data_IF_463187386079
#
_entry.id   IF_463187386079
#
_cell.length_a   1.000
_cell.length_b   1.000
_cell.length_c   1.000
_cell.angle_alpha   90.00
_cell.angle_beta   90.00
_cell.angle_gamma   90.00
#
_symmetry.space_group_name_H-M   'P 1'
#
loop_
_entity.id
_entity.type
_entity.pdbx_description
1 polymer ?
#
# COMPACT_ATOMS: atom_id res chain seq x y z
N UNK A 1 -18.70 12.89 -0.13
CA UNK A 1 -17.85 11.95 -0.98
C UNK A 1 -17.03 10.95 -0.17
N UNK A 2 -17.01 11.20 1.09
CA UNK A 2 -17.10 10.09 1.54
C UNK A 2 -18.17 8.53 1.68
N UNK A 3 -19.07 8.76 1.33
CA UNK A 3 -20.29 7.44 0.80
C UNK A 3 -19.78 7.25 -0.58
N UNK A 4 -19.61 7.76 -1.31
CA UNK A 4 -19.16 7.36 -2.26
C UNK A 4 -17.87 6.32 -2.29
N UNK A 5 -16.58 6.93 -1.23
CA UNK A 5 -15.50 6.34 -1.81
C UNK A 5 -16.11 5.13 -0.71
N UNK A 6 -16.74 4.78 0.06
CA UNK A 6 -16.98 4.01 1.00
C UNK A 6 -17.87 2.96 0.08
N UNK A 7 -19.26 3.51 -0.92
CA UNK A 7 -19.50 2.38 -1.65
C UNK A 7 -18.28 1.79 -2.27
N UNK A 8 -17.19 2.38 -3.81
CA UNK A 8 -16.29 2.11 -3.82
C UNK A 8 -15.56 0.96 -3.21
N UNK A 9 -15.16 0.85 -2.33
CA UNK A 9 -14.59 0.05 -1.43
C UNK A 9 -15.43 -1.09 -1.30
N UNK A 10 -16.51 -1.08 -0.59
CA UNK A 10 -17.57 -2.16 -1.09
C UNK A 10 -17.86 -2.97 -2.31
N UNK A 11 -17.42 -2.36 -3.51
CA UNK A 11 -17.41 -3.09 -4.83
C UNK A 11 -18.93 -2.19 -5.81
N UNK A 12 -19.03 -1.62 -5.12
CA UNK A 12 -20.46 -0.97 -6.00
C UNK A 12 -19.94 -0.20 -7.68
N UNK A 13 -20.82 -0.27 -7.92
CA UNK A 13 -20.50 0.36 -9.71
C UNK A 13 -20.97 2.00 -8.99
N UNK A 14 -20.73 3.16 -10.01
CA UNK A 14 -21.01 4.53 -9.81
C UNK A 14 -22.22 4.48 -10.32
N UNK A 15 -22.73 3.74 -11.42
CA UNK A 15 -24.33 3.60 -11.83
C UNK A 15 -25.12 3.27 -10.26
N UNK A 16 -24.99 2.47 -9.82
CA UNK A 16 -25.08 2.15 -8.20
C UNK A 16 -24.94 3.30 -6.78
N UNK A 17 -24.02 3.71 -6.87
CA UNK A 17 -23.48 5.07 -6.53
C UNK A 17 -24.57 6.13 -6.29
N UNK A 18 -24.78 6.08 -8.02
CA UNK A 18 -25.91 7.37 -7.88
C UNK A 18 -27.08 7.37 -8.23
N UNK A 19 -27.96 5.86 -8.44
CA UNK A 19 -29.34 5.43 -8.37
C UNK A 19 -29.39 5.47 -6.50
N UNK A 20 -28.89 5.28 -5.71
CA UNK A 20 -28.60 4.76 -3.72
C UNK A 20 -28.52 6.09 -3.27
N UNK A 21 -27.71 7.36 -3.31
CA UNK A 21 -27.49 8.04 -2.89
C UNK A 21 -27.77 9.63 -3.56
N UNK A 22 -28.18 9.74 -5.07
CA UNK A 22 -28.72 10.53 -5.59
C UNK A 22 -27.95 11.63 -6.13
N UNK A 23 -26.31 11.56 -6.11
CA UNK A 23 -25.50 12.13 -5.94
C UNK A 23 -25.18 12.75 -7.86
N UNK A 24 -25.16 13.67 -8.39
CA UNK A 24 -24.97 14.33 -9.76
C UNK A 24 -23.65 13.22 -10.02
N UNK A 25 -23.60 12.68 -11.44
CA UNK A 25 -22.98 11.93 -12.05
C UNK A 25 -21.83 12.43 -12.36
N UNK A 26 -22.02 13.96 -12.39
CA UNK A 26 -20.41 14.82 -12.57
C UNK A 26 -19.33 14.24 -10.99
N UNK A 27 -20.10 14.61 -10.25
CA UNK A 27 -19.41 14.40 -8.36
C UNK A 27 -19.06 12.69 -8.67
N UNK A 28 -20.39 11.88 -9.16
CA UNK A 28 -19.77 10.75 -8.43
C UNK A 28 -18.26 10.46 -9.56
N UNK A 29 -18.61 10.45 -10.94
CA UNK A 29 -17.05 10.18 -11.70
C UNK A 29 -15.94 10.74 -11.79
N UNK A 30 -15.79 12.22 -11.18
CA UNK A 30 -14.87 12.97 -10.16
C UNK A 30 -14.10 11.92 -9.15
N UNK A 31 -15.12 11.78 -8.38
CA UNK A 31 -14.66 11.31 -7.49
C UNK A 31 -13.78 9.60 -7.87
N UNK A 32 -14.61 8.78 -8.48
CA UNK A 32 -14.51 7.80 -9.01
C UNK A 32 -13.04 7.94 -9.70
N UNK A 33 -12.67 8.92 -11.04
CA UNK A 33 -11.21 8.96 -11.13
C UNK A 33 -9.88 9.57 -10.48
N UNK A 34 -10.48 10.40 -9.15
CA UNK A 34 -9.48 10.24 -8.47
C UNK A 34 -9.16 9.36 -7.70
N UNK A 35 -10.11 7.99 -7.40
CA UNK A 35 -10.00 7.11 -6.32
C UNK A 35 -9.27 5.99 -6.96
N UNK A 36 -9.74 6.24 -8.58
CA UNK A 36 -8.78 5.00 -9.21
C UNK A 36 -7.45 5.05 -9.31
N UNK A 37 -7.06 6.34 -9.68
CA UNK A 37 -5.97 6.82 -9.39
C UNK A 37 -4.80 6.72 -8.26
N UNK A 38 -6.14 7.19 -7.00
CA UNK A 38 -5.38 6.92 -5.95
C UNK A 38 -5.05 5.01 -5.63
N UNK A 39 -5.77 4.39 -6.38
CA UNK A 39 -5.43 3.19 -6.00
C UNK A 39 -4.67 2.69 -6.83
N UNK A 40 -4.69 2.75 -8.32
CA UNK A 40 -2.74 2.78 -8.71
C UNK A 40 -2.03 3.37 -8.31
N UNK A 41 -1.58 4.57 -7.39
CA UNK A 41 -0.57 4.90 -6.65
C UNK A 41 -0.53 4.04 -5.36
N UNK A 42 -1.73 3.73 -4.71
CA UNK A 42 -1.57 2.37 -4.01
C UNK A 42 -0.70 1.09 -4.14
N UNK A 43 -0.80 0.75 -5.48
CA UNK A 43 -0.31 0.07 -6.14
C UNK A 43 1.07 0.47 -6.26
N UNK A 44 1.58 1.37 -5.98
CA UNK A 44 3.12 1.80 -5.75
C UNK A 44 3.80 1.00 -4.87
N UNK A 45 4.20 0.04 -4.74
CA UNK A 45 5.05 -0.28 -3.58
C UNK A 45 6.61 0.21 -3.35
N UNK A 46 6.32 1.32 -3.96
CA UNK A 46 7.60 2.02 -4.52
C UNK A 46 7.79 2.74 -3.47
N UNK A 47 6.35 3.38 -3.04
CA UNK A 47 6.57 4.24 -2.10
C UNK A 47 5.91 4.01 -0.56
N UNK A 48 5.97 3.10 -0.39
CA UNK A 48 5.49 2.02 0.82
C UNK A 48 6.79 1.96 1.71
N UNK A 49 6.88 2.15 2.64
CA UNK A 49 8.41 1.57 3.53
C UNK A 49 8.32 0.12 3.80
N UNK A 50 6.91 -0.33 4.23
CA UNK A 50 6.57 -1.81 4.41
C UNK A 50 7.37 -2.23 3.43
N UNK A 51 6.67 -2.28 2.03
CA UNK A 51 6.60 -2.95 1.13
C UNK A 51 7.86 -3.08 0.18
N UNK A 52 8.91 -2.36 0.19
CA UNK A 52 10.34 -1.59 -0.55
C UNK A 52 11.41 -1.85 0.56
N UNK A 53 11.25 -2.01 2.07
CA UNK A 53 12.11 -2.23 2.80
C UNK A 53 11.57 -3.56 3.89
N UNK A 54 11.01 -3.33 4.77
CA UNK A 54 10.24 -3.67 6.04
C UNK A 54 10.72 -5.46 5.38
N UNK A 55 9.56 -5.04 4.55
CA UNK A 55 9.29 -6.78 4.22
C UNK A 55 10.35 -7.42 3.68
N UNK A 56 11.35 -6.76 3.34
CA UNK A 56 12.92 -7.64 2.53
C UNK A 56 13.41 -7.70 3.61
N UNK A 57 13.61 -6.99 4.83
CA UNK A 57 14.72 -7.32 6.11
C UNK A 57 13.56 -8.35 7.03
N UNK A 58 12.20 -8.86 7.02
CA UNK A 58 11.57 -9.60 7.79
C UNK A 58 11.69 -11.20 6.80
N UNK A 59 11.47 -10.92 5.19
CA UNK A 59 12.27 -12.32 5.07
C UNK A 59 13.29 -12.73 4.74
N UNK A 60 14.27 -11.94 4.73
CA UNK A 60 15.84 -12.29 5.08
C UNK A 60 16.08 -13.05 6.20
N UNK A 61 15.07 -12.62 6.94
CA UNK A 61 15.47 -13.38 8.60
C UNK A 61 14.62 -14.29 8.49
N UNK A 62 13.51 -14.38 8.35
CA UNK A 62 12.40 -15.77 8.91
C UNK A 62 13.06 -16.40 8.03
N UNK A 63 13.25 -16.67 6.27
CA UNK A 63 13.93 -17.41 5.83
C UNK A 63 15.61 -18.02 5.75
N UNK A 64 15.77 -17.56 7.08
CA UNK A 64 16.89 -18.30 7.55
C UNK A 64 16.79 -19.91 7.79
N UNK A 65 15.55 -20.19 8.45
CA UNK A 65 15.70 -21.48 8.79
C UNK A 65 14.31 -21.76 8.45
N UNK A 66 14.10 -23.43 7.90
CA UNK A 66 12.93 -23.70 7.59
C UNK A 66 11.75 -23.72 8.69
N UNK A 67 10.43 -23.23 8.59
CA UNK A 67 9.36 -23.57 9.04
C UNK A 67 8.16 -24.61 9.20
N UNK A 68 8.03 -25.87 10.24
CA UNK A 68 7.67 -27.21 9.55
C UNK A 68 5.69 -26.86 9.53
N UNK A 69 5.30 -25.54 10.23
CA UNK A 69 4.11 -25.20 9.57
C UNK A 69 3.91 -23.57 9.66
N UNK A 70 2.57 -23.04 9.39
CA UNK A 70 2.26 -21.37 9.53
C UNK A 70 2.66 -21.04 10.65
N UNK A 71 2.14 -21.69 11.72
CA UNK A 71 2.40 -21.01 13.58
C UNK A 71 3.37 -20.91 13.72
N UNK A 72 5.30 -21.98 13.57
CA UNK A 72 6.07 -21.55 13.00
C UNK A 72 6.69 -20.34 12.61
N UNK A 73 5.84 -20.14 11.19
CA UNK A 73 6.08 -19.31 10.32
C UNK A 73 5.51 -17.52 10.83
N UNK A 74 4.34 -17.95 11.49
CA UNK A 74 3.87 -16.69 12.08
C UNK A 74 4.61 -16.21 13.19
N UNK A 75 5.12 -17.05 14.23
CA UNK A 75 6.01 -16.95 15.05
C UNK A 75 7.15 -15.81 14.84
N UNK A 76 7.82 -16.63 13.71
CA UNK A 76 9.26 -16.31 13.52
C UNK A 76 9.06 -14.43 12.71
N UNK A 77 8.02 -14.73 11.94
CA UNK A 77 7.63 -13.31 11.37
C UNK A 77 7.05 -12.17 12.26
N UNK A 78 6.46 -12.49 13.58
CA UNK A 78 6.20 -11.42 14.49
C UNK A 78 7.37 -11.16 15.35
N UNK A 79 8.30 -12.42 15.72
CA UNK A 79 9.30 -12.06 16.20
C UNK A 79 10.97 -11.27 15.63
N UNK A 80 10.75 -11.25 13.85
CA UNK A 80 11.50 -10.86 13.22
C UNK A 80 10.79 -9.00 13.08
N UNK A 81 10.06 -8.64 13.30
CA UNK A 81 9.58 -7.41 13.54
C UNK A 81 9.93 -6.71 14.60
N UNK A 82 9.39 -7.34 16.05
CA UNK A 82 9.76 -7.19 17.25
C UNK A 82 11.36 -7.03 17.32
N UNK A 83 12.02 -7.59 16.67
CA UNK A 83 13.21 -7.28 16.76
C UNK A 83 14.16 -6.74 15.83
N UNK A 84 13.34 -5.97 14.91
CA UNK A 84 13.77 -4.76 14.29
C UNK A 84 14.58 -3.55 15.24
N UNK A 85 15.49 -3.14 15.26
CA UNK A 85 15.70 -1.64 15.51
C UNK A 85 15.63 -0.78 14.84
N UNK A 86 15.23 0.37 16.03
CA UNK A 86 14.55 1.60 15.04
C UNK A 86 15.36 2.47 14.24
N UNK A 87 16.58 2.31 14.39
CA UNK A 87 17.89 3.06 13.28
C UNK A 87 17.64 2.10 11.80
N UNK A 88 17.22 1.23 11.57
CA UNK A 88 16.91 0.43 10.45
C UNK A 88 15.22 0.87 10.26
N UNK A 89 14.57 1.28 10.49
CA UNK A 89 12.97 1.71 10.59
C UNK A 89 12.97 3.46 9.77
N UNK A 90 14.25 3.90 10.77
CA UNK A 90 14.22 5.54 10.48
C UNK A 90 15.30 5.25 8.97
N UNK A 91 16.44 4.94 8.72
CA UNK A 91 16.69 4.48 7.36
C UNK A 91 15.95 4.28 6.23
N UNK A 92 14.61 2.86 6.64
CA UNK A 92 13.70 3.35 5.63
C UNK A 92 13.15 4.32 5.32
N UNK A 93 12.64 4.93 6.54
CA UNK A 93 11.90 6.17 6.11
C UNK A 93 12.58 7.18 5.49
N UNK A 94 13.98 7.67 5.40
CA UNK A 94 14.74 8.10 5.11
C UNK A 94 15.04 8.21 3.64
N UNK A 95 14.53 7.29 3.07
CA UNK A 95 15.08 6.51 1.52
C UNK A 95 13.46 7.05 0.88
N UNK A 96 12.31 7.30 1.66
CA UNK A 96 10.96 7.58 0.99
C UNK A 96 11.32 9.13 0.28
N UNK A 97 12.24 10.15 0.42
CA UNK A 97 11.97 11.26 -0.18
C UNK A 97 12.64 11.05 -1.43
N UNK A 98 13.96 10.20 -1.58
CA UNK A 98 14.50 9.98 -2.84
C UNK A 98 13.81 8.95 -3.37
N UNK A 99 12.80 8.12 -3.31
CA UNK A 99 12.07 7.12 -3.53
C UNK A 99 11.08 8.12 -4.55
N UNK A 100 10.27 9.09 -3.74
CA UNK A 100 9.61 10.04 -4.29
C UNK A 100 9.91 10.78 -5.40
N UNK A 101 11.13 11.48 -4.99
CA UNK A 101 12.19 11.95 -6.26
C UNK A 101 11.93 11.31 -7.63
N UNK A 102 12.28 9.97 -7.44
CA UNK A 102 12.73 8.94 -8.69
C UNK A 102 11.08 8.91 -9.43
N UNK A 103 10.20 8.84 -8.33
CA UNK A 103 8.73 7.93 -8.97
C UNK A 103 8.84 9.36 -9.94
N UNK A 104 8.59 10.37 -9.73
CA UNK A 104 8.42 11.53 -10.01
C UNK A 104 9.27 11.84 -11.63
N UNK A 105 10.71 11.48 -11.48
CA UNK A 105 11.56 11.33 -12.50
C UNK A 105 11.08 10.34 -13.54
N UNK A 106 10.67 9.11 -12.87
CA UNK A 106 10.20 8.09 -13.91
C UNK A 106 8.34 8.46 -14.47
N UNK A 107 8.37 9.72 -14.14
CA UNK A 107 6.09 10.35 -14.07
C UNK A 107 5.42 9.36 -14.02
N UNK A 108 5.92 9.31 -12.65
CA UNK A 108 4.88 7.66 -12.08
C UNK A 108 5.12 6.52 -12.71
N UNK A 109 6.05 6.09 -13.63
CA UNK A 109 6.63 4.95 -13.40
C UNK A 109 7.43 3.87 -12.26
N UNK A 110 7.92 2.74 -12.74
CA UNK A 110 8.24 1.99 -11.63
C UNK A 110 9.62 2.31 -11.38
N UNK A 111 10.00 2.37 -9.93
CA UNK A 111 11.49 2.34 -10.04
C UNK A 111 11.82 1.15 -8.91
N UNK A 112 13.33 0.85 -8.86
CA UNK A 112 13.64 -0.14 -7.88
C UNK A 112 14.42 0.18 -6.87
#
# INVERSE_FOLDING_TARGET
RAAIIEGLRAGRSATEIIRFFGYPRSTVYDVVAKYTASEQSNEDSNLNPLDYYVWGVVERVTNKSRHPNVTSLRTATEAAFVSMDSATLQRACERFRQRIEAVIQANGGYIE
#
